data_IF_170575456618
#
_entry.id   IF_170575456618
#
_cell.length_a   1.000
_cell.length_b   1.000
_cell.length_c   1.000
_cell.angle_alpha   90.00
_cell.angle_beta   90.00
_cell.angle_gamma   90.00
#
_symmetry.space_group_name_H-M   'P 1'
#
loop_
_entity.id
_entity.type
_entity.pdbx_description
1 polymer ?
#
# COMPACT_ATOMS: atom_id res chain seq x y z
N UNK A 1 20.88 -20.61 0.34
CA UNK A 1 21.49 -19.01 -0.11
C UNK A 1 21.23 -18.15 0.80
N UNK A 2 21.60 -17.25 1.30
CA UNK A 2 20.54 -16.28 2.42
C UNK A 2 19.85 -14.98 1.21
N UNK A 3 19.07 -14.48 2.07
CA UNK A 3 18.02 -13.69 0.94
C UNK A 3 18.93 -12.50 0.59
N UNK A 4 20.99 -11.93 1.98
CA UNK A 4 20.98 -10.97 1.53
C UNK A 4 21.71 -11.72 0.30
N UNK A 5 22.72 -12.82 0.34
CA UNK A 5 23.58 -13.05 -0.82
C UNK A 5 22.53 -13.44 -2.32
N UNK A 6 21.84 -13.82 -2.04
CA UNK A 6 20.49 -13.37 -3.28
C UNK A 6 20.58 -12.08 -4.23
N UNK A 7 20.41 -11.18 -2.78
CA UNK A 7 20.49 -9.45 -3.31
C UNK A 7 21.38 -8.23 -3.51
N UNK A 8 22.58 -9.73 -3.27
CA UNK A 8 24.01 -8.46 -3.05
C UNK A 8 24.17 -8.03 -4.24
N UNK A 9 25.23 -6.49 -4.65
CA UNK A 9 25.69 -6.45 -5.54
C UNK A 9 27.03 -7.14 -6.21
N UNK A 10 26.53 -7.71 -7.54
CA UNK A 10 28.05 -8.11 -7.46
C UNK A 10 29.44 -7.24 -7.97
N UNK A 11 30.58 -7.77 -8.21
CA UNK A 11 31.84 -6.79 -8.85
C UNK A 11 31.03 -6.39 -10.29
N UNK A 12 30.43 -6.59 -10.98
CA UNK A 12 29.99 -5.65 -12.04
C UNK A 12 28.89 -4.78 -11.56
N UNK A 13 28.82 -4.31 -10.82
CA UNK A 13 27.62 -3.54 -9.82
C UNK A 13 26.63 -3.75 -10.15
N UNK A 14 25.86 -5.00 -10.14
CA UNK A 14 24.24 -4.84 -10.43
C UNK A 14 24.16 -6.39 -9.88
N UNK A 15 22.74 -6.54 -9.12
CA UNK A 15 22.54 -7.45 -8.86
C UNK A 15 21.90 -8.94 -9.97
N UNK A 16 22.16 -10.10 -9.72
CA UNK A 16 21.89 -11.31 -10.43
C UNK A 16 20.24 -10.99 -10.95
N UNK A 17 19.59 -10.75 -10.94
CA UNK A 17 17.99 -10.27 -11.04
C UNK A 17 18.33 -8.93 -12.90
N UNK A 18 19.14 -8.04 -12.24
CA UNK A 18 19.29 -6.76 -13.13
C UNK A 18 20.23 -7.44 -14.00
N UNK A 19 21.54 -8.03 -13.80
CA UNK A 19 22.33 -8.53 -15.08
C UNK A 19 21.40 -9.33 -15.92
N UNK A 20 20.87 -10.21 -15.30
CA UNK A 20 19.46 -11.47 -16.58
C UNK A 20 19.18 -10.49 -17.63
N UNK A 21 18.45 -9.48 -16.74
CA UNK A 21 17.49 -8.42 -17.38
C UNK A 21 18.12 -7.28 -18.53
N UNK A 22 19.36 -7.54 -18.05
CA UNK A 22 20.05 -6.35 -19.01
C UNK A 22 20.62 -7.00 -20.48
N UNK A 23 20.65 -8.45 -20.12
CA UNK A 23 21.05 -9.41 -21.41
C UNK A 23 19.90 -10.42 -21.90
N UNK A 24 18.70 -10.09 -21.43
CA UNK A 24 17.89 -10.34 -22.82
C UNK A 24 17.22 -12.02 -22.12
N UNK A 25 18.25 -12.68 -20.98
CA UNK A 25 17.69 -14.00 -20.20
C UNK A 25 16.11 -14.35 -19.81
N UNK A 26 15.50 -13.92 -20.88
CA UNK A 26 14.00 -14.31 -20.43
C UNK A 26 13.75 -15.68 -19.28
N UNK A 27 14.09 -16.85 -19.43
CA UNK A 27 14.05 -17.62 -18.56
C UNK A 27 14.74 -17.60 -17.25
N UNK A 28 16.09 -16.78 -17.15
CA UNK A 28 16.60 -16.76 -16.26
C UNK A 28 15.75 -15.58 -15.31
N UNK A 29 15.03 -14.70 -16.04
CA UNK A 29 14.42 -13.57 -15.08
C UNK A 29 13.25 -14.29 -15.35
N UNK A 30 12.20 -15.19 -15.86
CA UNK A 30 11.27 -15.52 -15.40
C UNK A 30 11.47 -16.35 -14.09
N UNK A 31 12.24 -17.36 -13.62
CA UNK A 31 12.70 -18.17 -12.38
C UNK A 31 13.07 -17.25 -11.59
N UNK A 32 13.66 -16.33 -11.81
CA UNK A 32 14.36 -15.29 -10.26
C UNK A 32 12.86 -14.52 -10.20
N UNK A 33 12.31 -14.10 -10.97
CA UNK A 33 10.43 -12.99 -10.45
C UNK A 33 10.10 -13.93 -9.77
N UNK A 34 9.66 -15.37 -10.26
CA UNK A 34 8.81 -16.46 -9.65
C UNK A 34 9.75 -16.58 -8.09
N UNK A 35 10.61 -16.14 -7.79
CA UNK A 35 11.87 -16.56 -6.15
C UNK A 35 10.81 -15.81 -5.73
N UNK A 36 10.18 -16.07 -4.65
CA UNK A 36 9.99 -14.70 -3.95
C UNK A 36 10.65 -13.75 -2.55
N UNK A 37 12.32 -14.14 -3.09
CA UNK A 37 12.82 -13.60 -2.39
C UNK A 37 14.06 -13.16 -3.01
N UNK A 38 13.82 -12.94 -4.17
CA UNK A 38 14.54 -11.93 -5.72
C UNK A 38 13.97 -10.37 -5.33
N UNK A 39 14.62 -9.11 -4.96
CA UNK A 39 14.10 -8.35 -4.64
C UNK A 39 14.05 -7.18 -6.00
N UNK A 40 12.96 -7.10 -6.86
CA UNK A 40 12.83 -6.06 -8.34
C UNK A 40 12.92 -5.29 -8.10
N UNK A 41 12.89 -4.09 -7.09
CA UNK A 41 12.93 -2.70 -6.60
C UNK A 41 14.33 -2.33 -6.04
N UNK A 42 15.13 -3.51 -5.95
CA UNK A 42 16.98 -3.04 -5.81
C UNK A 42 17.41 -2.74 -7.20
N UNK A 43 18.04 -1.39 -7.08
CA UNK A 43 18.84 -0.55 -8.01
C UNK A 43 20.39 -0.84 -8.24
N UNK A 44 20.79 -0.91 -9.18
CA UNK A 44 22.25 -0.74 -9.63
C UNK A 44 23.02 0.29 -9.08
N UNK A 45 24.20 0.35 -9.32
CA UNK A 45 25.30 1.85 -9.17
C UNK A 45 25.06 2.90 -10.09
N UNK A 46 24.14 2.62 -11.00
CA UNK A 46 23.51 3.47 -12.30
C UNK A 46 22.16 4.04 -11.39
N UNK A 47 21.38 3.64 -10.49
CA UNK A 47 20.37 3.85 -10.27
C UNK A 47 19.20 2.78 -11.07
N UNK A 48 19.46 2.36 -11.55
CA UNK A 48 18.31 1.37 -12.73
C UNK A 48 18.38 0.25 -11.97
N UNK A 49 16.31 -0.32 -11.69
CA UNK A 49 16.07 -1.50 -11.78
C UNK A 49 16.27 -2.54 -12.05
N UNK A 50 15.99 -3.91 -12.49
CA UNK A 50 15.63 -4.57 -13.31
C UNK A 50 14.89 -4.35 -14.60
N UNK A 51 13.49 -3.68 -14.00
CA UNK A 51 12.34 -3.60 -14.60
C UNK A 51 13.16 -2.84 -16.08
N UNK A 52 13.59 -1.71 -15.23
CA UNK A 52 14.53 -0.08 -16.27
C UNK A 52 15.39 -0.80 -17.03
N UNK A 53 15.68 -1.97 -16.90
CA UNK A 53 17.33 -2.33 -17.85
C UNK A 53 16.23 -3.51 -18.66
N UNK A 54 15.05 -3.46 -19.02
CA UNK A 54 14.70 -4.11 -20.13
C UNK A 54 14.00 -3.61 -21.46
N UNK A 55 15.08 -3.74 -21.87
CA UNK A 55 15.23 -3.35 -23.10
C UNK A 55 13.31 -3.45 -24.26
N UNK A 56 12.62 -4.26 -23.60
CA UNK A 56 11.18 -4.94 -24.44
C UNK A 56 10.46 -5.19 -23.31
N UNK A 57 8.99 -4.13 -23.83
CA UNK A 57 7.92 -4.51 -23.62
C UNK A 57 7.17 -5.86 -23.37
N UNK A 58 7.81 -6.64 -24.08
CA UNK A 58 7.24 -8.45 -23.84
C UNK A 58 8.35 -8.45 -22.54
N UNK A 59 9.11 -8.78 -22.38
CA UNK A 59 9.92 -8.89 -20.81
C UNK A 59 9.47 -8.27 -20.45
N UNK A 60 8.97 -7.15 -20.33
CA UNK A 60 8.69 -6.37 -18.94
C UNK A 60 7.24 -6.70 -18.23
N UNK A 61 6.74 -7.83 -19.06
CA UNK A 61 5.52 -8.54 -18.58
C UNK A 61 5.70 -9.43 -17.42
N UNK A 62 6.98 -10.19 -17.72
CA UNK A 62 7.45 -10.91 -16.38
C UNK A 62 7.71 -10.35 -15.02
N UNK A 63 7.78 -9.44 -15.11
CA UNK A 63 7.77 -8.13 -13.99
C UNK A 63 6.31 -8.12 -13.18
N UNK A 64 5.12 -8.15 -13.77
CA UNK A 64 3.92 -8.30 -13.51
C UNK A 64 3.90 -9.18 -12.07
N UNK A 65 2.63 -8.66 -11.50
CA UNK A 65 2.25 -9.59 -10.69
C UNK A 65 1.47 -10.90 -11.06
N UNK A 66 1.64 -11.93 -10.58
CA UNK A 66 1.45 -12.97 -10.78
C UNK A 66 -0.12 -13.26 -10.30
N UNK A 67 -0.70 -13.00 -8.90
CA UNK A 67 -2.16 -12.40 -8.58
C UNK A 67 -2.75 -11.85 -7.73
N UNK A 68 -2.81 -10.60 -9.25
CA UNK A 68 -3.28 -9.23 -8.96
C UNK A 68 -4.44 -9.55 -7.95
N UNK A 69 -5.62 -10.15 -8.05
CA UNK A 69 -6.75 -9.94 -7.49
C UNK A 69 -6.88 -9.96 -5.82
N UNK A 70 -5.94 -10.63 -5.71
CA UNK A 70 -6.26 -10.17 -3.62
C UNK A 70 -5.45 -9.06 -3.17
N UNK A 71 -4.94 -8.19 -3.79
CA UNK A 71 -4.43 -6.94 -3.22
C UNK A 71 -4.96 -5.97 -3.45
N UNK A 72 -6.10 -5.75 -4.51
CA UNK A 72 -6.71 -4.38 -4.38
C UNK A 72 -7.99 -5.01 -3.85
N UNK A 73 -8.42 -5.77 -3.87
CA UNK A 73 -9.73 -6.57 -3.60
C UNK A 73 -10.05 -6.63 -2.06
N UNK A 74 -10.58 -6.46 -1.10
CA UNK A 74 -11.09 -6.78 0.06
C UNK A 74 -12.31 -7.96 0.00
N UNK A 75 -11.78 -8.87 0.29
CA UNK A 75 -12.25 -10.49 -0.01
C UNK A 75 -13.70 -10.04 0.94
N UNK A 76 -13.28 -9.39 2.44
CA UNK A 76 -14.36 -9.22 2.97
C UNK A 76 -14.97 -8.00 2.75
N UNK A 77 -15.65 -7.67 1.81
CA UNK A 77 -16.42 -6.08 1.61
C UNK A 77 -15.79 -4.23 2.61
N UNK A 78 -16.84 -4.22 2.69
CA UNK A 78 -16.77 -2.46 3.03
C UNK A 78 -16.12 -2.65 4.77
N UNK A 79 -16.58 -3.34 4.96
CA UNK A 79 -16.35 -3.90 7.56
C UNK A 79 -15.03 -3.01 7.64
N UNK A 80 -14.02 -3.63 6.35
CA UNK A 80 -12.82 -3.71 6.80
C UNK A 80 -12.21 -2.25 6.13
N UNK A 81 -12.25 -1.73 5.08
CA UNK A 81 -12.37 -0.77 4.49
C UNK A 81 -12.93 0.84 5.61
N UNK A 82 -13.66 1.25 5.95
CA UNK A 82 -14.21 2.17 5.92
C UNK A 82 -14.43 2.01 7.16
N UNK A 83 -14.65 3.02 8.07
CA UNK A 83 -15.70 3.99 9.15
C UNK A 83 -16.60 4.78 8.54
N UNK A 84 -18.12 4.20 9.37
CA UNK A 84 -19.14 5.04 9.24
C UNK A 84 -19.59 5.89 10.00
N UNK A 85 -20.18 7.20 9.63
CA UNK A 85 -21.06 7.82 9.94
C UNK A 85 -21.28 8.50 11.72
N UNK A 86 -20.51 8.12 12.16
CA UNK A 86 -20.27 9.06 13.82
C UNK A 86 -20.65 10.91 13.18
N UNK A 87 -21.22 11.15 13.97
CA UNK A 87 -20.98 12.84 13.68
C UNK A 87 -19.66 13.64 14.05
N UNK A 88 -18.68 12.85 14.23
CA UNK A 88 -17.46 12.77 14.21
C UNK A 88 -16.23 11.86 13.74
N UNK A 89 -16.88 11.53 12.17
CA UNK A 89 -15.51 11.00 12.00
C UNK A 89 -14.46 11.89 11.64
N UNK A 90 -14.51 13.08 11.10
CA UNK A 90 -13.60 14.55 10.65
C UNK A 90 -13.05 14.77 11.97
N UNK A 91 -13.82 14.70 13.07
CA UNK A 91 -13.05 15.09 14.44
C UNK A 91 -11.91 14.14 14.94
N UNK A 92 -12.19 12.85 15.03
CA UNK A 92 -11.98 11.89 14.72
C UNK A 92 -10.98 11.60 13.96
N UNK A 93 -10.53 11.40 12.66
CA UNK A 93 -10.06 11.54 11.79
C UNK A 93 -8.55 12.90 12.17
N UNK A 94 -8.93 13.49 12.12
CA UNK A 94 -8.28 15.39 12.98
C UNK A 94 -7.74 14.89 14.13
N UNK A 95 -8.45 14.61 15.29
CA UNK A 95 -8.21 13.90 16.63
C UNK A 95 -6.93 13.28 16.49
N UNK A 96 -7.01 11.73 15.59
CA UNK A 96 -5.56 11.06 15.54
C UNK A 96 -4.58 11.55 14.72
N UNK A 97 -4.82 12.53 13.95
CA UNK A 97 -3.49 12.85 13.14
C UNK A 97 -2.97 13.80 13.87
N UNK A 98 -3.78 14.67 14.63
CA UNK A 98 -2.81 16.03 15.13
C UNK A 98 -2.26 15.70 16.69
N UNK A 99 -3.31 15.16 16.89
CA UNK A 99 -2.76 13.88 18.41
C UNK A 99 -1.31 13.33 18.03
N UNK A 100 -0.97 12.36 17.56
CA UNK A 100 -0.06 12.07 16.63
C UNK A 100 0.76 13.11 16.13
N UNK A 101 0.88 13.67 14.99
CA UNK A 101 1.49 14.68 15.13
C UNK A 101 2.48 15.25 15.89
N UNK A 102 1.36 15.61 17.67
CA UNK A 102 1.98 16.36 18.53
C UNK A 102 3.37 15.04 19.22
N UNK A 103 3.42 14.85 18.47
CA UNK A 103 4.55 13.23 19.25
C UNK A 103 5.50 13.44 18.11
N UNK A 104 5.89 14.50 16.98
CA UNK A 104 7.06 14.64 16.49
C UNK A 104 8.11 13.75 17.05
N UNK A 105 8.39 12.02 16.92
CA UNK A 105 8.95 11.17 17.08
C UNK A 105 10.71 11.94 17.61
N UNK A 106 11.04 12.02 18.92
CA UNK A 106 12.20 12.68 19.48
C UNK A 106 13.43 10.92 19.19
N UNK A 107 12.34 10.11 19.01
CA UNK A 107 13.35 8.64 18.91
C UNK A 107 13.70 8.23 17.68
N UNK A 108 14.93 7.66 17.37
CA UNK A 108 14.92 7.19 16.15
C UNK A 108 14.25 6.03 15.29
N UNK A 109 14.15 5.85 14.01
CA UNK A 109 13.28 4.93 13.81
C UNK A 109 13.50 3.53 13.62
N UNK A 110 15.15 3.54 14.18
CA UNK A 110 14.73 2.07 14.50
C UNK A 110 14.50 1.47 15.76
N UNK A 111 13.58 2.21 16.47
CA UNK A 111 12.83 1.74 17.90
C UNK A 111 11.70 1.52 17.03
N UNK A 112 10.73 2.43 16.40
CA UNK A 112 9.53 2.23 15.57
C UNK A 112 9.38 0.75 14.64
N UNK A 113 10.53 0.38 14.31
CA UNK A 113 10.60 -0.34 13.44
C UNK A 113 11.05 -1.60 14.31
N UNK A 114 11.95 -1.52 15.27
CA UNK A 114 11.91 -2.71 16.08
C UNK A 114 10.25 -2.80 16.64
N UNK A 115 9.37 -1.89 17.53
CA UNK A 115 8.09 -2.36 17.79
C UNK A 115 7.37 -3.11 16.88
N UNK A 116 7.41 -2.53 15.61
CA UNK A 116 6.64 -2.91 14.53
C UNK A 116 7.09 -4.37 13.95
N UNK A 117 8.09 -4.91 14.16
CA UNK A 117 8.79 -5.92 13.75
C UNK A 117 8.28 -6.89 14.83
N UNK A 118 8.45 -6.92 16.04
CA UNK A 118 8.27 -7.55 16.92
C UNK A 118 6.84 -7.77 17.21
N UNK A 119 5.81 -7.12 17.18
CA UNK A 119 4.35 -6.90 16.87
C UNK A 119 4.43 -8.03 15.30
N UNK A 120 4.59 -7.86 14.31
CA UNK A 120 4.95 -8.74 13.23
C UNK A 120 5.53 -10.53 13.25
N UNK A 121 6.45 -10.18 13.92
CA UNK A 121 7.01 -11.67 13.79
C UNK A 121 6.75 -12.19 14.60
N UNK A 122 6.57 -11.92 16.20
CA UNK A 122 6.35 -12.71 17.02
C UNK A 122 5.05 -13.13 17.46
N UNK A 123 4.18 -12.63 16.95
CA UNK A 123 2.40 -12.47 17.06
C UNK A 123 1.69 -13.45 15.56
N UNK A 124 2.51 -13.00 14.81
CA UNK A 124 1.94 -13.89 13.32
C UNK A 124 2.83 -15.18 12.99
N UNK A 125 1.86 -16.21 13.20
CA UNK A 125 2.61 -17.58 12.30
C UNK A 125 2.51 -17.20 11.03
N UNK A 126 3.97 -17.53 10.34
CA UNK A 126 4.34 -17.08 8.81
C UNK A 126 4.42 -18.74 8.39
N UNK A 127 3.48 -19.49 7.38
CA UNK A 127 4.06 -20.72 7.27
C UNK A 127 5.14 -20.98 6.32
N UNK A 128 5.31 -19.67 5.49
CA UNK A 128 6.14 -19.72 4.44
C UNK A 128 7.72 -18.86 5.31
N UNK A 129 8.74 -20.12 5.43
CA UNK A 129 9.53 -19.53 5.72
C UNK A 129 10.98 -18.32 5.02
N UNK A 130 11.10 -18.95 3.94
CA UNK A 130 11.20 -17.50 2.95
C UNK A 130 10.55 -16.44 3.31
N UNK A 131 9.62 -16.32 2.82
CA UNK A 131 8.23 -15.00 3.41
C UNK A 131 9.01 -14.18 4.36
N UNK A 132 9.55 -15.40 6.05
CA UNK A 132 9.96 -14.73 7.04
C UNK A 132 11.13 -14.12 7.15
N UNK A 133 12.32 -14.77 6.39
CA UNK A 133 13.33 -14.36 6.41
C UNK A 133 13.08 -12.92 5.36
N UNK A 134 12.90 -13.04 3.93
CA UNK A 134 12.68 -11.76 3.62
C UNK A 134 11.71 -10.79 4.15
N UNK A 135 11.02 -10.48 5.17
CA UNK A 135 10.26 -9.53 5.63
C UNK A 135 11.12 -9.47 6.92
N UNK A 136 12.47 -9.89 7.93
CA UNK A 136 13.29 -10.19 8.74
C UNK A 136 14.28 -9.14 7.97
N UNK A 137 14.49 -9.94 6.74
CA UNK A 137 15.88 -8.60 6.14
C UNK A 137 15.46 -6.84 5.96
N UNK A 138 14.28 -6.86 5.50
CA UNK A 138 13.33 -5.59 5.04
C UNK A 138 13.47 -4.67 6.23
N UNK A 139 12.76 -5.66 7.47
CA UNK A 139 12.57 -4.92 8.89
C UNK A 139 14.14 -4.55 9.02
N UNK A 140 15.56 -5.66 9.20
CA UNK A 140 16.72 -4.99 10.07
C UNK A 140 17.08 -4.02 8.77
N UNK A 141 17.46 -4.11 7.73
CA UNK A 141 17.59 -2.75 6.50
C UNK A 141 17.18 -1.41 6.94
N UNK A 142 15.70 -1.59 7.07
CA UNK A 142 14.75 -0.27 7.80
C UNK A 142 15.47 0.38 9.09
N UNK A 143 15.45 -0.07 9.46
CA UNK A 143 16.33 -0.11 11.10
C UNK A 143 17.74 0.15 11.08
N UNK A 144 18.72 -0.50 10.00
CA UNK A 144 20.10 -0.31 10.01
C UNK A 144 20.76 0.97 9.02
N UNK A 145 19.78 1.17 8.08
CA UNK A 145 19.67 2.15 7.37
C UNK A 145 18.94 3.69 7.63
N UNK A 146 18.40 3.62 8.50
CA UNK A 146 16.79 4.55 8.83
C UNK A 146 16.27 4.84 7.76
N UNK A 147 15.73 3.87 7.27
CA UNK A 147 15.28 4.07 6.20
C UNK A 147 13.68 3.65 5.31
N UNK A 148 12.79 4.42 5.92
CA UNK A 148 11.20 3.68 5.77
C UNK A 148 11.06 3.03 4.12
N UNK A 149 11.17 3.47 3.02
CA UNK A 149 10.66 2.84 1.64
C UNK A 149 11.32 1.37 2.01
N UNK A 150 12.37 0.78 2.91
CA UNK A 150 12.53 -0.60 3.06
C UNK A 150 10.81 -1.14 3.50
N UNK A 151 10.04 -0.57 4.33
CA UNK A 151 8.90 -0.84 4.72
C UNK A 151 8.01 -0.86 3.70
N UNK A 152 7.79 0.30 2.29
CA UNK A 152 6.97 0.26 1.75
C UNK A 152 7.47 -0.56 0.36
N UNK A 153 8.74 -1.19 0.40
CA UNK A 153 9.07 -1.99 -0.26
C UNK A 153 8.19 -3.67 -0.20
N UNK A 154 8.57 -4.20 1.16
CA UNK A 154 7.86 -5.27 1.99
C UNK A 154 6.11 -5.23 1.64
N UNK A 155 5.49 -3.86 1.81
CA UNK A 155 4.31 -3.74 1.59
C UNK A 155 3.67 -3.94 0.11
N UNK A 156 4.73 -3.92 -0.85
CA UNK A 156 4.71 -3.89 -2.36
C UNK A 156 4.84 -5.71 -2.75
N UNK A 157 4.99 -6.14 -2.01
CA UNK A 157 5.58 -7.85 -1.84
C UNK A 157 4.53 -8.62 -2.02
N UNK A 158 4.21 -10.19 -3.00
CA UNK A 158 3.18 -10.68 -2.94
C UNK A 158 3.70 -11.54 -1.39
N UNK A 159 3.49 -11.12 -0.60
CA UNK A 159 3.90 -11.60 1.24
C UNK A 159 2.74 -11.40 1.92
N UNK A 160 2.76 -12.18 2.67
CA UNK A 160 1.49 -12.14 3.99
C UNK A 160 1.32 -10.48 4.71
N UNK A 161 2.51 -10.16 4.21
CA UNK A 161 2.88 -8.41 5.51
C UNK A 161 1.71 -7.55 4.68
N UNK A 162 1.34 -7.45 4.02
CA UNK A 162 0.22 -6.08 3.69
C UNK A 162 -0.76 -6.53 4.18
N UNK A 163 -1.50 -7.63 3.78
CA UNK A 163 -3.08 -8.25 4.18
C UNK A 163 -2.90 -8.47 5.84
N UNK A 164 -2.13 -8.90 6.61
CA UNK A 164 -1.74 -8.70 8.28
C UNK A 164 -1.77 -7.61 8.46
N UNK A 165 -0.70 -6.36 7.98
CA UNK A 165 -0.87 -5.42 8.32
C UNK A 165 -1.96 -4.22 8.24
N UNK A 166 -3.10 -4.43 6.85
CA UNK A 166 -4.07 -4.07 6.63
C UNK A 166 -5.38 -4.16 7.79
N UNK A 167 -5.75 -5.60 7.88
CA UNK A 167 -6.63 -6.48 8.82
C UNK A 167 -5.61 -6.04 10.42
N UNK A 168 -5.04 -5.58 10.55
CA UNK A 168 -4.43 -5.22 11.90
C UNK A 168 -4.71 -3.75 11.96
N UNK A 169 -4.76 -3.00 11.08
CA UNK A 169 -5.35 -1.39 10.55
C UNK A 169 -6.39 -1.22 10.96
N UNK A 170 -7.39 -2.06 10.15
CA UNK A 170 -8.77 -2.58 10.45
C UNK A 170 -9.76 -2.82 11.37
N UNK A 171 -9.05 -3.21 12.87
CA UNK A 171 -9.43 -4.08 13.65
C UNK A 171 -10.08 -2.02 14.60
N UNK A 172 -11.07 -1.96 14.89
CA UNK A 172 -11.62 -0.92 15.70
C UNK A 172 -11.55 -1.18 17.03
N UNK A 173 -10.21 -0.85 17.95
CA UNK A 173 -10.05 -0.72 19.22
C UNK A 173 -11.00 0.22 19.72
N UNK A 174 -12.79 -0.07 20.17
CA UNK A 174 -13.15 0.84 20.75
C UNK A 174 -12.79 1.44 21.95
N UNK A 175 -11.70 0.65 23.19
CA UNK A 175 -11.39 1.54 24.45
C UNK A 175 -9.96 1.08 24.59
N UNK A 176 -9.40 1.89 25.06
CA UNK A 176 -8.23 2.05 26.21
C UNK A 176 -6.84 2.28 25.43
N UNK A 177 -6.03 2.87 26.25
CA UNK A 177 -4.29 3.06 25.36
C UNK A 177 -3.83 1.57 25.92
N UNK A 178 -3.90 0.42 25.19
CA UNK A 178 -2.96 -0.50 25.27
C UNK A 178 -2.14 -0.04 24.10
N UNK A 179 -0.84 -1.82 24.27
CA UNK A 179 -0.11 -1.75 23.51
C UNK A 179 -0.09 -1.80 22.08
N UNK A 180 -0.81 -2.19 21.47
CA UNK A 180 -1.71 -2.15 20.08
C UNK A 180 -1.85 -0.92 19.57
N UNK A 181 -2.27 0.54 20.65
CA UNK A 181 -2.08 1.80 20.17
C UNK A 181 -1.01 1.93 19.73
N UNK A 182 0.14 1.58 20.37
CA UNK A 182 1.87 2.06 20.16
C UNK A 182 2.12 1.27 19.25
N UNK A 183 1.95 -0.07 18.34
CA UNK A 183 2.57 -0.26 17.23
C UNK A 183 1.40 0.39 16.58
N UNK A 184 0.14 0.27 16.02
CA UNK A 184 -0.20 1.49 15.14
C UNK A 184 -0.01 2.72 15.04
N UNK A 185 0.21 3.29 15.94
CA UNK A 185 0.28 5.13 16.17
C UNK A 185 2.23 4.54 15.50
N UNK A 186 2.79 3.76 16.12
CA UNK A 186 4.27 3.59 15.01
C UNK A 186 4.27 3.33 13.46
N UNK A 187 3.21 2.01 13.08
CA UNK A 187 3.08 2.75 11.82
C UNK A 187 2.28 3.74 11.00
N UNK A 188 1.40 4.64 11.85
CA UNK A 188 1.29 5.88 11.08
C UNK A 188 1.90 7.36 11.06
N UNK A 189 2.95 7.26 12.49
CA UNK A 189 4.07 8.02 12.09
C UNK A 189 5.03 7.83 11.36
N UNK A 190 5.52 6.54 10.96
CA UNK A 190 6.61 6.48 10.50
C UNK A 190 6.18 6.49 8.94
N UNK A 191 5.03 5.94 8.70
CA UNK A 191 4.80 5.70 7.11
C UNK A 191 4.10 7.17 6.51
N UNK A 192 3.86 7.91 7.62
CA UNK A 192 2.90 9.31 6.80
C UNK A 192 3.78 10.63 7.35
N UNK A 193 4.82 10.45 8.33
CA UNK A 193 5.29 11.77 9.02
C UNK A 193 6.84 11.72 8.20
N UNK A 194 7.34 10.22 8.17
CA UNK A 194 9.27 10.34 7.99
C UNK A 194 9.22 11.33 6.88
N UNK A 195 10.42 11.68 7.16
CA UNK A 195 10.38 13.01 5.99
C UNK A 195 11.20 12.62 4.70
N UNK A 196 12.08 11.70 4.94
CA UNK A 196 12.38 10.73 3.14
C UNK A 196 10.99 10.54 2.51
N UNK A 197 10.20 10.12 3.20
CA UNK A 197 8.78 10.08 2.37
C UNK A 197 8.05 11.09 1.51
N UNK A 198 8.61 12.43 2.32
CA UNK A 198 8.06 13.60 1.97
C UNK A 198 8.12 13.97 -0.19
N UNK A 199 9.28 13.54 -0.47
CA UNK A 199 9.57 12.90 -1.95
C UNK A 199 8.46 12.96 -3.04
N UNK A 200 7.92 11.95 -2.22
CA UNK A 200 6.42 10.98 -2.71
C UNK A 200 5.41 11.26 -2.30
N UNK A 201 5.16 12.35 -1.77
CA UNK A 201 3.62 12.71 -1.74
C UNK A 201 2.90 13.09 -3.64
N UNK A 202 1.43 12.49 -3.19
CA UNK A 202 0.61 12.65 -4.66
C UNK A 202 -0.03 13.42 -3.97
N UNK A 203 -0.66 14.19 -5.63
CA UNK A 203 -2.01 15.30 -5.57
C UNK A 203 -2.43 15.06 -6.68
N UNK A 204 -3.37 14.57 -7.09
CA UNK A 204 -4.04 14.23 -8.52
C UNK A 204 -5.10 13.01 -8.77
N UNK A 205 -5.24 12.20 -9.18
CA UNK A 205 -6.73 11.02 -9.65
C UNK A 205 -5.79 9.99 -9.16
N UNK A 206 -6.68 9.12 -8.50
CA UNK A 206 -6.04 8.21 -8.75
C UNK A 206 -7.04 6.94 -8.63
N UNK A 207 -6.59 5.70 -9.15
CA UNK A 207 -8.13 4.57 -9.04
C UNK A 207 -7.87 3.06 -8.38
N UNK A 208 -9.25 2.35 -8.49
CA UNK A 208 -9.18 1.42 -7.42
C UNK A 208 -9.71 0.43 -7.41
N UNK A 209 -10.17 -0.82 -8.33
CA UNK A 209 -10.56 -1.66 -8.77
C UNK A 209 -11.26 -2.41 -7.53
N UNK A 210 -12.36 -2.75 -7.13
CA UNK A 210 -12.96 -3.91 -6.36
C UNK A 210 -14.11 -4.69 -6.74
N UNK A 211 -14.68 -4.80 -6.05
CA UNK A 211 -15.87 -6.16 -6.38
C UNK A 211 -16.78 -5.72 -4.94
N UNK A 212 -17.83 -5.19 -5.09
CA UNK A 212 -18.80 -4.99 -4.06
C UNK A 212 -19.90 -5.63 -4.35
N UNK A 213 -20.95 -6.35 -3.21
CA UNK A 213 -21.61 -6.45 -2.72
C UNK A 213 -22.73 -5.15 -2.78
N UNK A 214 -24.52 -5.40 -3.33
CA UNK A 214 -25.95 -4.28 -3.65
C UNK A 214 -25.44 -3.40 -2.51
N UNK A 215 -25.66 -4.47 -1.13
CA UNK A 215 -25.43 -3.67 0.00
C UNK A 215 -24.25 -3.43 0.13
N UNK A 216 -23.33 -3.34 -0.07
CA UNK A 216 -21.84 -2.55 0.17
C UNK A 216 -22.28 -1.09 -0.73
N UNK A 217 -22.35 -1.17 -1.66
CA UNK A 217 -22.66 0.07 -2.58
C UNK A 217 -24.16 0.85 -2.09
N UNK A 218 -24.98 0.78 -1.06
CA UNK A 218 -26.05 1.31 -0.45
C UNK A 218 -24.91 2.62 0.51
N UNK A 219 -23.36 2.10 0.87
CA UNK A 219 -22.61 3.05 1.72
C UNK A 219 -22.44 3.99 1.04
N UNK A 220 -21.97 3.89 -0.54
CA UNK A 220 -21.53 5.20 -1.17
C UNK A 220 -22.73 5.91 -1.76
N UNK A 221 -23.59 6.35 -0.32
CA UNK A 221 -24.55 7.51 -1.04
C UNK A 221 -23.73 8.59 -1.38
N UNK A 222 -24.76 9.57 -1.98
CA UNK A 222 -24.23 10.92 -2.83
C UNK A 222 -24.06 11.83 -0.98
N UNK A 223 -23.09 12.88 -1.03
CA UNK A 223 -23.28 13.21 -0.15
C UNK A 223 -22.00 12.48 1.22
N UNK A 224 -22.30 11.21 1.26
CA UNK A 224 -21.58 11.01 2.61
C UNK A 224 -20.33 10.82 2.45
N UNK A 225 -19.79 10.90 3.76
CA UNK A 225 -18.36 10.74 4.28
C UNK A 225 -18.04 9.68 4.66
N UNK A 226 -16.58 8.83 3.79
CA UNK A 226 -16.16 7.48 4.31
C UNK A 226 -14.44 7.76 4.92
N UNK A 227 -13.96 7.05 5.84
CA UNK A 227 -12.93 7.50 6.28
C UNK A 227 -12.47 6.22 6.37
N UNK A 228 -10.73 5.77 5.51
CA UNK A 228 -10.80 4.31 5.24
C UNK A 228 -9.43 3.99 6.73
N UNK A 229 -9.96 2.96 7.04
CA UNK A 229 -9.16 2.13 8.34
C UNK A 229 -7.43 2.03 8.19
N UNK A 230 -7.56 1.20 7.46
CA UNK A 230 -6.19 0.82 6.81
C UNK A 230 -6.03 1.39 5.44
N UNK A 231 -4.48 1.30 4.64
CA UNK A 231 -3.79 1.47 3.53
C UNK A 231 -4.49 1.23 2.03
N UNK A 232 -5.44 1.83 1.26
CA UNK A 232 -5.57 1.75 0.35
C UNK A 232 -4.47 1.99 -0.77
N UNK A 233 -4.48 0.66 -1.23
CA UNK A 233 -3.57 0.48 -2.75
C UNK A 233 -4.57 1.04 -3.64
N UNK A 234 -3.82 2.01 -5.00
CA UNK A 234 -4.75 2.33 -5.90
C UNK A 234 -3.70 2.80 -6.97
N UNK A 235 -3.78 3.07 -8.62
CA UNK A 235 -3.07 2.90 -9.59
C UNK A 235 -3.19 4.63 -9.92
N UNK A 236 -2.17 4.98 -10.60
CA UNK A 236 -2.72 6.32 -11.93
C UNK A 236 -3.32 5.67 -12.67
N UNK A 237 -3.08 4.66 -13.41
CA UNK A 237 -3.26 3.84 -14.87
C UNK A 237 -4.72 3.43 -14.44
N UNK A 238 -5.79 3.55 -15.05
CA UNK A 238 -7.02 3.77 -14.81
C UNK A 238 -7.25 2.28 -15.28
N UNK A 239 -6.81 1.34 -16.60
CA UNK A 239 -6.61 0.13 -17.04
C UNK A 239 -5.67 -0.78 -16.07
N UNK A 240 -5.20 -0.40 -15.33
CA UNK A 240 -4.70 -1.60 -14.69
C UNK A 240 -5.59 -1.19 -12.88
N UNK A 241 -6.17 -0.50 -12.41
CA UNK A 241 -7.82 -0.70 -11.52
C UNK A 241 -8.63 -1.66 -12.27
N UNK A 242 -8.91 -1.17 -13.51
CA UNK A 242 -10.21 -2.24 -14.19
C UNK A 242 -9.95 -3.70 -14.69
N UNK A 243 -8.17 -4.10 -14.98
CA UNK A 243 -7.49 -5.12 -14.82
C UNK A 243 -7.72 -6.15 -13.70
N UNK A 244 -7.56 -5.04 -12.23
CA UNK A 244 -7.65 -5.92 -10.75
C UNK A 244 -9.25 -6.34 -10.73
N UNK A 245 -10.13 -5.00 -10.95
CA UNK A 245 -11.62 -5.44 -10.90
C UNK A 245 -11.70 -6.54 -11.65
N UNK A 246 -11.35 -6.62 -13.00
CA UNK A 246 -12.41 -8.06 -13.84
C UNK A 246 -11.44 -9.14 -13.44
N UNK A 247 -10.06 -9.17 -12.87
CA UNK A 247 -9.63 -10.81 -12.95
C UNK A 247 -9.78 -11.64 -11.49
N UNK A 248 -11.24 -11.09 -10.86
CA UNK A 248 -11.66 -12.27 -9.95
C UNK A 248 -12.50 -12.84 -10.12
N UNK A 249 -13.23 -13.58 -11.63
CA UNK A 249 -13.79 -14.20 -12.33
C UNK A 249 -15.30 -13.52 -11.69
N UNK A 250 -16.36 -14.38 -12.28
CA UNK A 250 -17.56 -13.96 -12.14
C UNK A 250 -17.80 -15.43 -10.84
N UNK A 251 -17.34 -14.81 -10.15
CA UNK A 251 -17.60 -15.52 -8.40
C UNK A 251 -18.31 -14.84 -7.56
N UNK A 252 -19.73 -14.97 -7.58
CA UNK A 252 -20.44 -14.60 -6.41
C UNK A 252 -21.98 -13.17 -6.32
N UNK A 253 -22.24 -13.01 -7.35
CA UNK A 253 -23.17 -11.67 -7.68
C UNK A 253 -22.30 -10.73 -7.32
N UNK A 254 -21.42 -10.33 -7.12
CA UNK A 254 -20.52 -9.11 -6.65
C UNK A 254 -20.32 -8.65 -7.97
N UNK A 255 -20.65 -7.11 -7.79
CA UNK A 255 -20.67 -5.93 -9.06
C UNK A 255 -19.30 -5.34 -9.27
N UNK A 256 -18.51 -5.30 -10.21
CA UNK A 256 -17.72 -5.02 -10.30
C UNK A 256 -17.11 -2.92 -10.08
N UNK A 257 -16.63 -2.96 -9.38
CA UNK A 257 -16.64 -1.10 -9.20
C UNK A 257 -15.58 -0.36 -9.34
N UNK A 258 -15.64 0.94 -9.60
CA UNK A 258 -14.29 1.48 -9.54
C UNK A 258 -14.34 2.46 -9.43
N UNK A 259 -13.54 2.85 -8.23
CA UNK A 259 -13.31 4.14 -6.86
C UNK A 259 -12.42 4.97 -7.69
N UNK A 260 -12.32 6.22 -8.15
CA UNK A 260 -11.90 6.98 -8.37
C UNK A 260 -11.60 8.36 -7.32
N UNK A 261 -10.81 8.32 -6.83
CA UNK A 261 -10.03 9.35 -5.72
C UNK A 261 -9.60 10.04 -6.45
N UNK A 262 -9.81 11.23 -6.11
CA UNK A 262 -9.22 13.13 -6.27
C UNK A 262 -8.55 13.33 -5.21
N UNK A 263 -7.12 13.21 -5.18
CA UNK A 263 -6.33 13.44 -3.92
C UNK A 263 -5.93 14.85 -3.90
N UNK A 264 -6.39 16.40 -2.98
CA UNK A 264 -6.62 17.26 -3.46
C UNK A 264 -5.96 18.25 -1.67
N UNK A 265 -5.16 17.57 -1.30
CA UNK A 265 -4.63 17.73 0.14
C UNK A 265 -3.18 17.79 0.69
N UNK A 266 -2.92 18.68 0.70
CA UNK A 266 -1.33 18.79 0.64
C UNK A 266 -0.64 18.79 2.44
N UNK A 267 -1.73 19.28 2.77
CA UNK A 267 -1.32 19.85 4.60
C UNK A 267 -0.74 18.58 5.49
N UNK A 268 -1.12 17.17 5.04
CA UNK A 268 -1.25 16.07 5.57
C UNK A 268 -0.82 14.54 4.89
N UNK A 269 0.01 15.41 3.88
CA UNK A 269 0.26 13.54 2.85
C UNK A 269 -0.54 12.71 2.77
N UNK A 270 -1.38 12.77 2.21
CA UNK A 270 -3.00 12.05 2.05
C UNK A 270 -2.26 10.29 1.26
N UNK A 271 -1.46 10.62 0.31
CA UNK A 271 -0.92 9.68 -0.20
C UNK A 271 0.54 9.83 -0.69
N UNK A 272 0.69 8.83 -1.34
CA UNK A 272 1.85 8.78 -1.64
C UNK A 272 2.14 7.75 -3.16
N UNK A 273 3.03 8.55 -4.04
CA UNK A 273 3.32 7.63 -5.19
C UNK A 273 4.73 7.03 -4.96
N UNK A 274 4.13 5.59 -4.88
CA UNK A 274 5.75 4.66 -4.98
C UNK A 274 5.48 3.41 -5.88
N UNK A 275 5.31 4.45 -6.85
CA UNK A 275 5.74 3.78 -8.55
C UNK A 275 7.37 3.17 -8.61
N UNK A 276 7.96 4.53 -8.20
CA UNK A 276 9.44 4.33 -8.11
C UNK A 276 10.10 3.01 -7.02
N UNK A 277 9.35 2.95 -6.26
CA UNK A 277 9.93 2.25 -5.12
C UNK A 277 9.55 0.95 -5.12
N UNK A 278 8.04 0.49 -5.36
CA UNK A 278 7.32 -0.63 -5.58
C UNK A 278 8.01 -1.38 -6.50
N UNK A 279 7.53 -2.73 -5.90
CA UNK A 279 8.66 -3.88 -6.38
C UNK A 279 7.92 -4.47 -8.04
N UNK A 280 6.56 -3.66 -8.44
CA UNK A 280 5.61 -3.93 -9.49
C UNK A 280 5.63 -2.32 -10.09
N UNK A 281 6.30 -2.00 -10.86
CA UNK A 281 6.53 -0.31 -11.39
C UNK A 281 5.38 -0.12 -12.03
N UNK A 282 4.99 -1.09 -12.68
CA UNK A 282 4.26 -1.06 -14.22
C UNK A 282 3.02 -0.63 -13.31
N UNK A 283 2.31 -1.08 -12.12
CA UNK A 283 1.50 -0.63 -11.35
C UNK A 283 0.63 0.56 -11.02
N UNK A 284 1.84 1.32 -11.37
CA UNK A 284 1.82 2.52 -10.86
C UNK A 284 1.23 3.27 -9.66
N UNK A 285 1.51 2.44 -8.64
CA UNK A 285 0.78 2.50 -7.55
C UNK A 285 0.89 3.68 -6.65
N UNK A 286 -0.22 4.11 -6.35
CA UNK A 286 -0.31 5.16 -5.03
C UNK A 286 -1.31 4.81 -3.72
N UNK A 287 -0.03 4.68 -3.10
CA UNK A 287 -0.99 4.35 -1.51
C UNK A 287 -1.61 5.55 -0.72
N UNK A 288 -2.69 5.50 -0.46
CA UNK A 288 -3.63 6.01 0.83
C UNK A 288 -3.41 5.26 1.80
N UNK A 289 -3.06 6.85 2.47
CA UNK A 289 -2.50 6.47 4.00
C UNK A 289 -3.92 5.98 4.99
N UNK A 290 -3.82 5.74 6.22
CA UNK A 290 -5.32 5.41 6.92
C UNK A 290 -5.81 6.36 7.26
N UNK A 291 -6.96 6.45 7.48
CA UNK A 291 -7.56 8.01 8.51
C UNK A 291 -7.95 9.09 7.55
N UNK A 292 -7.25 8.86 6.19
CA UNK A 292 -8.42 9.82 5.21
C UNK A 292 -10.01 9.57 4.81
N UNK A 293 -10.43 10.79 4.77
CA UNK A 293 -11.43 10.97 5.00
C UNK A 293 -12.01 11.52 3.40
N UNK A 294 -13.23 11.05 2.93
CA UNK A 294 -13.20 11.26 1.66
C UNK A 294 -14.93 11.64 1.29
N UNK A 295 -15.29 12.58 0.46
CA UNK A 295 -16.83 12.19 0.51
C UNK A 295 -17.48 11.78 -1.00
N UNK A 296 -17.97 10.74 -1.17
CA UNK A 296 -18.98 10.44 -2.45
C UNK A 296 -19.39 11.21 -3.06
N UNK A 297 -18.90 11.98 -4.00
CA UNK A 297 -19.78 13.12 -4.90
C UNK A 297 -20.28 12.68 -6.21
N UNK A 298 -20.24 11.47 -6.12
CA UNK A 298 -21.20 11.11 -7.22
C UNK A 298 -21.03 9.08 -7.38
N UNK A 299 -22.01 8.52 -8.03
CA UNK A 299 -21.77 7.18 -8.24
C UNK A 299 -23.00 6.45 -9.67
N UNK A 300 -22.31 6.33 -10.63
CA UNK A 300 -22.67 6.29 -12.26
C UNK A 300 -22.58 4.67 -12.43
N UNK A 301 -23.53 4.07 -12.85
CA UNK A 301 -23.51 2.71 -13.28
C UNK A 301 -23.19 3.36 -15.02
N UNK A 302 -22.25 2.19 -15.37
CA UNK A 302 -21.86 2.00 -16.79
C UNK A 302 -21.93 0.44 -16.92
N UNK A 303 -21.94 0.13 -18.51
CA UNK A 303 -22.49 -1.50 -18.98
C UNK A 303 -21.38 -2.31 -18.18
N UNK A 304 -20.47 -2.04 -17.87
CA UNK A 304 -19.19 -2.86 -17.30
C UNK A 304 -18.99 -2.64 -15.75
N UNK A 305 -18.88 -1.02 -15.41
CA UNK A 305 -19.02 -1.24 -14.48
C UNK A 305 -19.64 -0.13 -13.19
N UNK A 306 -19.87 0.07 -12.14
CA UNK A 306 -19.91 0.99 -11.09
C UNK A 306 -19.05 1.69 -10.87
N UNK A 307 -18.90 3.41 -11.22
CA UNK A 307 -18.17 4.15 -10.82
C UNK A 307 -18.50 5.15 -9.92
N UNK A 308 -17.57 4.73 -8.71
CA UNK A 308 -18.02 5.82 -7.34
C UNK A 308 -16.66 6.71 -7.72
N UNK A 309 -17.37 7.66 -7.24
CA UNK A 309 -16.40 9.21 -7.31
C UNK A 309 -15.98 9.55 -5.42
N UNK A 310 -14.78 9.69 -5.52
CA UNK A 310 -14.89 10.57 -3.98
C UNK A 310 -13.55 11.43 -4.21
N UNK A 311 -13.94 12.24 -3.13
CA UNK A 311 -13.00 13.77 -3.14
C UNK A 311 -12.71 13.69 -2.01
N UNK A 312 -11.44 13.74 -1.48
CA UNK A 312 -10.66 14.17 -0.65
C UNK A 312 -11.25 15.37 0.43
N UNK A 313 -11.93 14.58 1.97
CA UNK A 313 -12.45 16.14 2.84
C UNK A 313 -11.20 17.10 3.28
N UNK A 314 -11.76 18.38 3.46
CA UNK A 314 -10.69 19.14 3.88
C UNK A 314 -10.73 18.80 5.62
N UNK A 315 -10.15 18.39 6.56
CA UNK A 315 -10.43 17.99 7.85
C UNK A 315 -10.20 19.46 8.81
N UNK A 316 -10.32 20.66 8.41
CA UNK A 316 -10.22 21.95 8.95
C UNK A 316 -11.27 22.88 8.76
N UNK A 317 -11.86 22.00 7.86
CA UNK A 317 -13.66 22.68 7.64
C UNK A 317 -14.33 21.90 8.33
N UNK A 318 -14.00 20.61 8.81
CA UNK A 318 -14.93 19.93 10.13
C UNK A 318 -14.81 20.46 10.59
N UNK A 319 -13.70 21.30 11.52
CA UNK A 319 -13.71 21.90 12.78
C UNK A 319 -14.73 23.45 12.93
N UNK A 320 -14.94 23.60 11.58
CA UNK A 320 -15.99 25.18 11.44
C UNK A 320 -17.19 24.64 11.64
N UNK A 321 -17.90 23.44 11.94
CA UNK A 321 -19.20 22.77 11.88
C UNK A 321 -19.59 22.45 13.53
N UNK A 322 -18.35 23.06 14.51
CA UNK A 322 -18.92 23.03 15.77
C UNK A 322 -19.35 24.49 16.44
#
# INVERSE_FOLDING_TARGET
MSVEGINCLESNDSTGLCASSSRGHEELVELQSKDGVVVRSLKNKRDLTAYNKTKNNQFRQLFRRQNAAERFISLDGFRIEWMRNDCYIEQKAAWLIYSKNARRTTEPMSVYVSIIKAWYLDNHHISNIRDTELIRWFFNKASEEEDPIQLIKIYTRETSYYRKLNEYLAIEHTNGWNNDNINRQSILSLMRFHSSLQQFSFIGVTYRGMRVTETDLEQYAVGTCLMNKAFLSTSKDRRVAEAFADSCGSIDGRLTAICVYEICLDTYRSAIDIETISEFQDEQEVLIHPLCVFEVFNVSCTRNYIEIQLKECNLDKAKQMQ
#
